data_IF_824523353479
#
_entry.id   IF_824523353479
#
_cell.length_a   1.000
_cell.length_b   1.000
_cell.length_c   1.000
_cell.angle_alpha   90.00
_cell.angle_beta   90.00
_cell.angle_gamma   90.00
#
_symmetry.space_group_name_H-M   'P 1'
#
loop_
_entity.id
_entity.type
_entity.pdbx_description
1 polymer ?
#
# COMPACT_ATOMS: atom_id res chain seq x y z
N UNK A 1 -16.02 -6.74 16.52
CA UNK A 1 -16.17 -6.65 15.31
C UNK A 1 -15.40 -5.32 14.64
N UNK A 2 -15.71 -3.82 15.21
CA UNK A 2 -15.59 -2.38 14.73
C UNK A 2 -13.94 -2.51 14.74
N UNK A 3 -12.97 -3.04 15.49
CA UNK A 3 -11.68 -2.65 15.54
C UNK A 3 -10.57 -3.44 14.23
N UNK A 4 -11.72 -4.56 14.03
CA UNK A 4 -10.99 -5.41 12.89
C UNK A 4 -11.70 -4.91 11.65
N UNK A 5 -13.01 -4.65 11.39
CA UNK A 5 -13.58 -3.70 9.82
C UNK A 5 -12.54 -2.19 9.74
N UNK A 6 -12.11 -1.98 10.79
CA UNK A 6 -10.90 -0.33 10.56
C UNK A 6 -9.78 -1.30 10.54
N UNK A 7 -9.03 -2.45 10.81
CA UNK A 7 -7.98 -2.76 10.92
C UNK A 7 -7.79 -3.27 9.27
N UNK A 8 -8.98 -3.66 8.79
CA UNK A 8 -8.63 -4.36 7.00
C UNK A 8 -9.00 -3.31 6.19
N UNK A 9 -9.78 -2.17 6.91
CA UNK A 9 -9.86 -0.83 6.20
C UNK A 9 -8.58 0.21 5.96
N UNK A 10 -7.49 0.00 6.48
CA UNK A 10 -6.45 0.63 7.23
C UNK A 10 -5.15 -0.44 6.04
N UNK A 11 -5.35 -1.65 6.12
CA UNK A 11 -4.27 -2.02 5.45
C UNK A 11 -4.91 -2.21 3.93
N UNK A 12 -6.13 -2.29 3.60
CA UNK A 12 -6.92 -2.22 2.36
C UNK A 12 -6.09 -0.65 1.32
N UNK A 13 -6.06 0.51 2.49
CA UNK A 13 -5.56 1.82 2.10
C UNK A 13 -4.66 1.67 1.99
N UNK A 14 -3.54 0.77 3.03
CA UNK A 14 -2.20 1.08 2.65
C UNK A 14 -1.32 0.42 1.38
N UNK A 15 -1.92 -0.98 1.17
CA UNK A 15 -2.13 -1.08 -0.33
C UNK A 15 -2.12 -0.51 -1.64
N UNK A 16 -3.44 -0.26 -1.45
CA UNK A 16 -3.91 0.89 -2.27
C UNK A 16 -3.11 1.71 -2.63
N UNK A 17 -2.61 2.44 -1.75
CA UNK A 17 -1.89 3.86 -1.65
C UNK A 17 -0.60 3.52 -2.22
N UNK A 18 0.21 2.34 -1.52
CA UNK A 18 1.45 2.00 -2.32
C UNK A 18 1.45 1.45 -3.60
N UNK A 19 0.11 1.03 -4.16
CA UNK A 19 0.69 0.39 -5.49
C UNK A 19 0.57 1.99 -6.27
N UNK A 20 -0.42 2.62 -5.96
CA UNK A 20 -0.63 3.96 -6.88
C UNK A 20 0.70 4.48 -7.13
N UNK A 21 1.33 4.74 -6.08
CA UNK A 21 2.66 5.36 -5.38
C UNK A 21 3.17 4.83 -6.66
N UNK A 22 3.53 4.09 -6.37
CA UNK A 22 4.84 2.76 -7.16
C UNK A 22 4.29 3.00 -9.12
N UNK A 23 2.84 3.08 -8.96
CA UNK A 23 2.79 2.85 -10.40
C UNK A 23 3.09 4.31 -11.25
N UNK A 24 2.59 5.68 -10.34
CA UNK A 24 3.18 6.80 -10.82
C UNK A 24 4.60 7.03 -10.70
N UNK A 25 5.17 6.20 -9.44
CA UNK A 25 6.80 6.63 -10.06
C UNK A 25 7.38 6.13 -11.37
N UNK A 26 6.79 4.83 -11.96
CA UNK A 26 6.91 3.69 -12.92
C UNK A 26 6.78 4.40 -14.19
N UNK A 27 5.81 5.94 -13.88
CA UNK A 27 5.13 6.44 -15.38
C UNK A 27 4.19 5.53 -15.90
N UNK A 28 3.37 4.97 -15.26
CA UNK A 28 1.99 3.71 -15.70
C UNK A 28 0.88 4.66 -15.66
N UNK A 29 1.41 5.89 -14.48
CA UNK A 29 -0.25 6.37 -14.32
C UNK A 29 0.14 8.23 -14.98
N UNK A 30 0.00 8.58 -15.52
CA UNK A 30 0.17 10.31 -16.40
C UNK A 30 1.17 10.19 -17.45
N UNK A 31 1.86 8.99 -18.19
CA UNK A 31 2.62 8.63 -19.03
C UNK A 31 3.76 8.77 -19.13
N UNK A 32 4.17 9.69 -17.89
CA UNK A 32 5.84 9.95 -17.78
C UNK A 32 6.27 9.70 -16.22
N UNK A 33 7.27 9.43 -16.05
CA UNK A 33 7.70 8.87 -14.07
C UNK A 33 7.57 10.79 -12.96
N UNK A 34 6.86 11.01 -12.37
CA UNK A 34 6.52 12.01 -11.47
C UNK A 34 7.94 12.57 -10.84
N UNK A 35 8.62 13.91 -10.80
CA UNK A 35 9.05 14.50 -9.96
C UNK A 35 9.39 13.65 -8.89
N UNK A 36 10.21 13.49 -8.56
CA UNK A 36 10.94 12.27 -7.07
C UNK A 36 10.63 11.04 -7.30
N UNK A 37 10.56 10.31 -8.47
CA UNK A 37 9.98 9.20 -9.04
C UNK A 37 11.06 8.00 -8.23
N UNK A 38 12.12 8.22 -8.07
CA UNK A 38 13.37 7.61 -7.03
C UNK A 38 12.68 7.57 -5.56
N UNK A 39 12.02 8.50 -4.67
CA UNK A 39 11.34 8.35 -3.55
C UNK A 39 10.55 7.19 -3.59
N UNK A 40 9.16 7.88 -4.50
CA UNK A 40 8.39 7.19 -4.48
C UNK A 40 8.38 5.70 -4.95
N UNK A 41 9.17 5.19 -6.22
CA UNK A 41 9.95 3.85 -6.16
C UNK A 41 10.29 2.80 -5.20
N UNK A 42 10.75 3.73 -4.21
CA UNK A 42 11.10 3.25 -2.72
C UNK A 42 10.04 2.90 -1.41
N UNK A 43 9.30 4.56 -1.42
CA UNK A 43 8.18 4.70 -0.23
C UNK A 43 6.50 3.78 -1.08
N UNK A 44 6.88 3.93 -2.44
CA UNK A 44 5.20 2.70 -2.78
C UNK A 44 5.15 1.78 -2.10
N UNK A 45 6.25 0.63 -2.50
CA UNK A 45 6.42 -0.96 -1.90
C UNK A 45 6.48 -1.11 -0.55
N UNK A 46 6.96 -0.02 0.49
CA UNK A 46 7.34 -0.11 1.87
C UNK A 46 5.41 0.46 2.31
N UNK A 47 4.80 0.69 1.31
CA UNK A 47 3.38 1.45 2.20
C UNK A 47 2.77 -0.19 1.63
N UNK A 48 2.72 -0.95 0.60
CA UNK A 48 2.26 -1.62 0.24
C UNK A 48 2.60 -3.16 1.35
N UNK A 49 3.92 -3.31 1.18
CA UNK A 49 4.40 -4.25 2.38
C UNK A 49 3.48 -4.28 3.88
N UNK A 50 3.31 -2.91 4.43
CA UNK A 50 2.93 -2.90 5.50
C UNK A 50 1.72 -3.30 5.27
N UNK A 51 0.63 -3.10 4.53
CA UNK A 51 -0.85 -3.27 4.20
C UNK A 51 -0.96 -4.95 3.91
N UNK A 52 0.09 -5.74 3.33
CA UNK A 52 -0.12 -6.79 3.53
C UNK A 52 0.18 -7.88 4.92
N UNK A 53 1.34 -7.27 5.43
CA UNK A 53 1.46 -7.41 6.72
C UNK A 53 0.64 -7.78 7.46
N UNK A 54 0.06 -6.11 7.69
CA UNK A 54 -1.25 -6.08 8.09
C UNK A 54 -2.59 -6.88 8.02
N UNK A 55 -3.04 -7.17 6.92
CA UNK A 55 -3.99 -8.37 6.06
C UNK A 55 -3.58 -9.42 6.50
N UNK A 56 -1.94 -9.61 6.94
CA UNK A 56 -1.94 -11.42 7.09
C UNK A 56 -2.05 -11.64 8.89
N UNK A 57 -1.76 -10.28 9.51
CA UNK A 57 -1.68 -10.25 11.20
C UNK A 57 -3.33 -9.98 11.02
N UNK A 58 -4.07 -9.40 10.85
CA UNK A 58 -5.47 -9.98 11.18
C UNK A 58 -6.01 -10.90 10.44
N UNK A 59 -5.74 -11.59 9.47
CA UNK A 59 -5.82 -13.28 9.14
C UNK A 59 -5.70 -14.17 10.24
N UNK A 60 -4.62 -13.63 10.67
CA UNK A 60 -3.48 -15.03 11.88
C UNK A 60 -4.47 -15.12 12.94
N UNK A 61 -4.35 -13.83 13.49
CA UNK A 61 -5.38 -13.46 14.54
C UNK A 61 -7.09 -13.85 14.53
N UNK A 62 -7.27 -14.61 13.67
CA UNK A 62 -8.56 -14.73 13.23
C UNK A 62 -9.09 -16.49 13.62
N UNK A 63 -7.45 -17.52 13.80
CA UNK A 63 -7.61 -18.54 13.65
C UNK A 63 -7.44 -18.89 15.18
#
# INVERSE_FOLDING_TARGET
MGARILGLGVAVGLLVLGVLLTAFALGWVGGTAIEGSRTYAVVGPLFAGLGVALVVVIAQNRR
#
